data_IF_827896379158
#
_entry.id   IF_827896379158
#
_cell.length_a   1.000
_cell.length_b   1.000
_cell.length_c   1.000
_cell.angle_alpha   90.00
_cell.angle_beta   90.00
_cell.angle_gamma   90.00
#
_symmetry.space_group_name_H-M   'P 1'
#
loop_
_entity.id
_entity.type
_entity.pdbx_description
1 polymer ?
#
# COMPACT_ATOMS: atom_id res chain seq x y z
N UNK A 1 -6.71 5.34 -31.10
CA UNK A 1 -5.64 4.84 -30.34
C UNK A 1 -5.77 5.02 -29.11
N UNK A 2 -6.18 5.49 -27.82
CA UNK A 2 -6.30 5.59 -26.44
C UNK A 2 -7.33 4.18 -26.20
N UNK A 3 -8.81 4.24 -26.99
CA UNK A 3 -9.47 2.89 -26.50
C UNK A 3 -8.86 1.97 -27.11
N UNK A 4 -7.92 1.53 -27.87
CA UNK A 4 -7.31 0.25 -28.40
C UNK A 4 -6.13 0.10 -27.40
N UNK A 5 -5.35 1.16 -26.83
CA UNK A 5 -4.39 0.78 -25.69
C UNK A 5 -5.46 0.09 -24.82
N UNK A 6 -6.60 1.01 -23.97
CA UNK A 6 -7.38 0.56 -22.60
C UNK A 6 -7.65 -0.81 -23.15
N UNK A 7 -8.13 -1.09 -24.13
CA UNK A 7 -8.33 -2.68 -24.33
C UNK A 7 -7.48 -3.36 -24.62
N UNK A 8 -6.25 -3.12 -24.87
CA UNK A 8 -4.89 -3.95 -24.80
C UNK A 8 -4.10 -4.25 -23.52
N UNK A 9 -4.57 -2.88 -22.22
CA UNK A 9 -3.79 -2.52 -21.20
C UNK A 9 -4.82 -2.88 -20.12
N UNK A 10 -6.10 -3.56 -20.49
CA UNK A 10 -7.53 -3.62 -19.24
C UNK A 10 -7.14 -3.19 -18.27
N UNK A 11 -7.03 -3.96 -17.25
CA UNK A 11 -6.60 -3.48 -16.10
C UNK A 11 -5.49 -3.00 -15.06
N UNK A 12 -4.19 -3.16 -16.09
CA UNK A 12 -3.26 -1.83 -15.87
C UNK A 12 -3.29 -0.80 -16.39
N UNK A 13 -4.56 -0.13 -17.18
CA UNK A 13 -5.17 1.20 -17.22
C UNK A 13 -6.02 1.44 -16.19
N UNK A 14 -5.12 1.37 -14.71
CA UNK A 14 -6.44 1.90 -13.66
C UNK A 14 -6.96 3.40 -13.04
N UNK A 15 -6.13 4.52 -14.38
CA UNK A 15 -6.57 5.89 -14.31
C UNK A 15 -6.46 6.32 -15.74
N UNK A 16 -7.26 7.21 -16.09
CA UNK A 16 -7.37 7.66 -17.25
C UNK A 16 -8.07 8.78 -17.26
N UNK A 17 -7.19 9.96 -17.14
CA UNK A 17 -7.86 11.33 -16.78
C UNK A 17 -6.62 12.03 -17.89
N UNK A 18 -7.02 13.27 -18.66
CA UNK A 18 -5.74 14.19 -18.76
C UNK A 18 -4.82 14.39 -18.13
N UNK A 19 -3.17 14.41 -18.33
CA UNK A 19 -2.43 15.63 -17.49
C UNK A 19 -2.87 17.03 -18.00
N UNK A 20 -4.12 17.09 -18.01
CA UNK A 20 -4.10 18.43 -18.26
C UNK A 20 -4.97 18.67 -16.83
N UNK A 21 -4.48 19.33 -16.27
CA UNK A 21 -5.36 20.01 -14.67
C UNK A 21 -4.69 18.76 -13.69
N UNK A 22 -3.93 17.79 -13.93
CA UNK A 22 -3.54 17.57 -12.61
C UNK A 22 -3.87 16.90 -11.34
N UNK A 23 -5.65 16.00 -11.82
CA UNK A 23 -5.60 14.85 -11.04
C UNK A 23 -4.99 13.82 -10.64
N UNK A 24 -4.26 13.88 -9.75
CA UNK A 24 -3.10 12.47 -9.17
C UNK A 24 -3.94 12.20 -8.39
N UNK A 25 -2.90 10.79 -8.88
CA UNK A 25 -4.13 9.36 -8.06
C UNK A 25 -4.80 9.52 -7.16
N UNK A 26 -3.82 9.71 -6.03
CA UNK A 26 -4.60 9.61 -4.64
C UNK A 26 -5.76 10.85 -4.89
N UNK A 27 -6.21 11.89 -5.94
CA UNK A 27 -7.68 12.25 -5.43
C UNK A 27 -8.79 11.36 -5.83
N UNK A 28 -8.31 10.43 -6.96
CA UNK A 28 -9.43 9.44 -7.46
C UNK A 28 -9.58 8.42 -6.69
N UNK A 29 -8.34 7.98 -5.76
CA UNK A 29 -8.60 7.55 -4.13
C UNK A 29 -9.64 7.80 -3.47
N UNK A 30 -9.53 9.20 -2.62
CA UNK A 30 -9.91 9.98 -2.30
C UNK A 30 -11.49 9.97 -2.69
N UNK A 31 -12.01 10.27 -3.95
CA UNK A 31 -13.43 10.40 -4.16
C UNK A 31 -14.06 9.37 -4.08
N UNK A 32 -13.34 8.07 -4.24
CA UNK A 32 -13.82 6.45 -3.47
C UNK A 32 -13.92 6.69 -2.41
N UNK A 33 -13.04 6.45 -1.50
CA UNK A 33 -13.88 6.77 -0.26
C UNK A 33 -14.47 7.98 0.45
N UNK A 34 -14.60 9.27 -0.15
CA UNK A 34 -15.33 10.06 0.07
C UNK A 34 -16.59 9.53 -0.05
N UNK A 35 -17.22 9.32 -1.41
CA UNK A 35 -18.28 8.84 -2.25
C UNK A 35 -18.92 7.60 -1.14
N UNK A 36 -17.98 6.80 -0.85
CA UNK A 36 -18.44 5.52 0.23
C UNK A 36 -18.86 6.19 1.78
N UNK A 37 -18.33 7.68 2.29
CA UNK A 37 -18.56 7.88 3.52
C UNK A 37 -17.25 7.26 4.44
N UNK A 38 -16.44 6.63 3.25
CA UNK A 38 -15.34 5.66 4.47
C UNK A 38 -13.89 6.40 4.75
N UNK A 39 -13.06 5.80 5.65
CA UNK A 39 -11.81 6.67 5.82
C UNK A 39 -10.86 5.70 5.72
N UNK A 40 -9.88 6.49 5.46
CA UNK A 40 -8.49 5.61 5.67
C UNK A 40 -7.35 6.30 6.56
N UNK A 41 -6.33 5.18 7.20
CA UNK A 41 -5.23 5.78 8.17
C UNK A 41 -4.31 5.14 7.26
N UNK A 42 -3.14 5.44 8.00
CA UNK A 42 -1.72 5.03 7.38
C UNK A 42 -0.36 4.35 8.44
N UNK A 43 0.47 3.38 8.48
CA UNK A 43 1.39 3.29 8.84
C UNK A 43 2.84 2.98 8.38
N UNK A 44 3.33 4.02 8.24
CA UNK A 44 4.82 3.92 7.33
C UNK A 44 6.02 3.77 8.45
N UNK A 45 6.97 2.90 7.37
CA UNK A 45 8.45 2.57 7.97
C UNK A 45 9.09 3.39 6.59
N UNK A 46 9.23 2.48 5.54
CA UNK A 46 10.15 3.03 4.60
C UNK A 46 9.93 3.70 3.56
N UNK A 47 8.75 4.42 3.71
CA UNK A 47 8.28 5.66 2.68
C UNK A 47 8.59 6.83 3.59
N UNK A 48 8.56 6.49 5.22
CA UNK A 48 9.03 7.99 5.54
C UNK A 48 8.08 9.54 5.90
N UNK A 49 6.27 8.81 5.51
CA UNK A 49 5.44 9.95 5.70
C UNK A 49 5.02 10.54 4.15
N UNK A 50 5.85 9.64 3.48
CA UNK A 50 5.29 9.44 1.85
C UNK A 50 3.90 9.02 1.58
N UNK A 51 3.55 8.69 1.91
CA UNK A 51 2.02 8.02 1.75
C UNK A 51 1.09 9.29 2.40
N UNK A 52 0.91 9.43 3.51
CA UNK A 52 0.57 10.16 4.13
C UNK A 52 0.36 11.81 3.63
N UNK A 53 1.51 12.22 3.67
CA UNK A 53 1.56 13.52 2.48
C UNK A 53 0.50 13.23 1.13
N UNK A 54 1.03 12.37 0.38
CA UNK A 54 0.05 11.90 -1.12
C UNK A 54 -1.41 12.15 -0.74
N UNK A 55 -1.98 11.71 0.59
CA UNK A 55 -3.26 11.63 0.63
C UNK A 55 -3.49 13.05 1.13
N UNK A 56 -2.52 13.39 2.11
CA UNK A 56 -2.73 14.92 2.50
C UNK A 56 -3.12 16.15 1.41
N UNK A 57 -2.42 15.81 -0.08
CA UNK A 57 -2.61 16.70 -1.03
C UNK A 57 -3.51 16.88 -1.68
N UNK A 58 -4.09 16.33 -1.62
CA UNK A 58 -5.58 16.24 -1.91
C UNK A 58 -6.48 17.35 -1.63
N UNK A 59 -7.37 18.47 -2.27
CA UNK A 59 -8.10 19.34 -1.31
C UNK A 59 -9.03 19.04 -1.05
N UNK A 60 -9.83 19.00 0.46
CA UNK A 60 -10.81 18.09 1.09
C UNK A 60 -10.03 16.81 1.68
N UNK A 61 -9.08 16.69 1.58
CA UNK A 61 -8.64 15.20 1.98
C UNK A 61 -8.99 14.93 3.54
N UNK A 62 -8.78 15.94 4.46
CA UNK A 62 -9.97 16.00 6.07
C UNK A 62 -11.54 14.91 5.72
N UNK A 63 -11.87 14.87 5.01
CA UNK A 63 -13.27 13.89 4.60
C UNK A 63 -13.05 12.42 4.83
N UNK A 64 -11.70 11.67 4.36
CA UNK A 64 -11.31 10.56 4.29
C UNK A 64 -9.84 10.13 5.01
N UNK A 65 -9.08 11.20 5.03
CA UNK A 65 -8.09 10.78 5.87
C UNK A 65 -7.54 11.30 7.46
N UNK A 66 -7.46 10.62 8.17
CA UNK A 66 -8.07 10.35 9.53
C UNK A 66 -6.13 10.33 9.86
N UNK A 67 -5.37 10.15 9.39
CA UNK A 67 -3.72 10.59 9.63
C UNK A 67 -3.11 9.11 9.69
N UNK A 68 -1.60 9.23 10.15
CA UNK A 68 -1.10 7.73 10.28
C UNK A 68 0.07 7.80 11.63
N UNK A 69 0.60 6.75 11.55
CA UNK A 69 1.76 6.98 12.32
C UNK A 69 2.96 6.36 11.58
N UNK A 70 4.17 6.91 11.85
CA UNK A 70 5.62 6.97 11.42
C UNK A 70 5.95 6.20 12.35
N UNK A 71 6.63 4.75 12.01
CA UNK A 71 7.03 3.12 13.01
C UNK A 71 8.13 3.07 12.38
N UNK A 72 9.14 4.15 12.25
CA UNK A 72 10.41 3.65 11.85
C UNK A 72 11.53 2.58 12.39
N UNK A 73 10.80 2.30 13.79
CA UNK A 73 11.34 1.29 14.74
C UNK A 73 10.51 0.04 15.09
N UNK A 74 10.89 -0.90 15.23
CA UNK A 74 9.94 -1.81 15.86
C UNK A 74 9.44 -1.70 16.86
N UNK A 75 9.95 -1.05 18.23
CA UNK A 75 9.77 -0.17 19.31
C UNK A 75 8.53 0.93 19.28
N UNK A 76 8.67 1.01 18.22
CA UNK A 76 7.62 2.15 17.78
C UNK A 76 6.07 1.13 17.12
N UNK A 77 6.32 -0.03 15.95
CA UNK A 77 5.47 -0.88 15.33
C UNK A 77 5.16 -1.27 16.71
N UNK A 78 5.44 -1.94 17.82
CA UNK A 78 5.07 -2.80 18.52
C UNK A 78 4.23 -1.44 19.83
N UNK A 79 4.42 -0.36 20.18
CA UNK A 79 3.95 0.41 20.96
C UNK A 79 2.66 1.05 20.21
N UNK A 80 2.58 1.32 19.13
CA UNK A 80 1.80 2.34 18.59
C UNK A 80 0.98 1.47 17.24
N UNK A 81 1.60 0.49 17.33
CA UNK A 81 0.31 -0.39 15.79
C UNK A 81 0.28 -1.89 16.38
N UNK A 82 0.87 -1.70 17.75
CA UNK A 82 0.24 -3.15 18.58
C UNK A 82 0.68 -4.40 17.46
N UNK A 83 1.94 -4.38 16.87
CA UNK A 83 2.47 -5.50 16.44
C UNK A 83 2.94 -6.52 17.21
N UNK A 84 2.66 -8.09 17.22
CA UNK A 84 3.03 -8.80 18.27
C UNK A 84 4.67 -8.62 17.82
N UNK A 85 5.41 -9.31 19.10
CA UNK A 85 6.71 -9.17 19.20
C UNK A 85 7.08 -10.50 18.61
N UNK A 86 6.41 -11.24 18.78
CA UNK A 86 6.86 -12.77 18.57
C UNK A 86 6.55 -12.35 17.18
N UNK A 87 5.49 -11.48 16.20
CA UNK A 87 6.02 -11.26 14.70
C UNK A 87 7.17 -10.67 14.24
N UNK A 88 7.38 -10.19 14.71
CA UNK A 88 8.84 -8.92 14.85
C UNK A 88 9.94 -10.43 14.89
N UNK A 89 10.09 -11.23 15.98
CA UNK A 89 11.17 -11.97 16.04
C UNK A 89 11.51 -13.03 14.68
N UNK A 90 10.06 -13.42 14.49
CA UNK A 90 9.77 -14.83 14.00
C UNK A 90 10.09 -14.09 12.32
N UNK A 91 9.40 -13.28 11.61
CA UNK A 91 9.42 -13.23 10.58
C UNK A 91 10.50 -11.60 10.09
N UNK A 92 10.20 -11.11 11.31
CA UNK A 92 11.39 -9.64 10.64
C UNK A 92 10.36 -8.69 10.66
N UNK A 93 10.89 -7.19 10.87
CA UNK A 93 10.10 -6.14 10.18
C UNK A 93 9.65 -6.02 8.70
N UNK A 94 10.23 -6.09 8.35
CA UNK A 94 10.25 -6.26 6.21
C UNK A 94 9.16 -7.74 6.17
N UNK A 95 8.40 -7.71 6.46
CA UNK A 95 7.73 -9.34 5.89
C UNK A 95 5.98 -9.32 5.78
N UNK A 96 5.27 -9.91 4.92
CA UNK A 96 4.00 -10.17 5.05
C UNK A 96 3.34 -9.52 6.55
N UNK A 97 3.17 -10.65 7.38
CA UNK A 97 2.88 -10.60 8.86
C UNK A 97 2.88 -9.48 9.63
N UNK A 98 4.32 -8.89 9.46
CA UNK A 98 4.57 -7.55 9.95
C UNK A 98 3.45 -6.42 8.88
N UNK A 99 3.95 -6.35 7.95
CA UNK A 99 2.65 -5.65 7.33
C UNK A 99 1.44 -5.71 7.48
N UNK A 100 0.28 -6.67 7.87
CA UNK A 100 -0.55 -6.88 7.92
C UNK A 100 -0.77 -6.28 9.02
N UNK A 101 0.13 -6.45 10.22
CA UNK A 101 -0.22 -6.13 11.33
C UNK A 101 -0.40 -4.82 11.37
N UNK A 102 0.68 -4.24 10.76
CA UNK A 102 0.63 -2.43 10.65
C UNK A 102 -0.32 -2.27 10.06
N UNK A 103 -0.66 -2.43 8.94
CA UNK A 103 -2.20 -2.23 8.36
C UNK A 103 -3.36 -2.54 9.26
N UNK A 104 -3.97 -3.38 10.12
CA UNK A 104 -4.64 -3.25 11.28
C UNK A 104 -4.85 -2.62 12.07
N UNK A 105 -3.02 -2.67 12.80
CA UNK A 105 -2.85 -1.41 13.87
C UNK A 105 -3.18 -0.08 13.47
N UNK A 106 -3.02 0.43 12.39
CA UNK A 106 -3.32 2.19 11.87
C UNK A 106 -4.75 2.07 11.44
N UNK A 107 -5.85 0.68 10.97
CA UNK A 107 -7.19 1.22 11.43
C UNK A 107 -7.22 1.04 12.78
N UNK A 108 -7.04 0.06 13.63
CA UNK A 108 -7.21 0.18 14.87
C UNK A 108 -7.07 1.58 15.66
N UNK A 109 -6.42 2.27 15.88
CA UNK A 109 -5.73 3.24 16.41
C UNK A 109 -5.86 4.19 15.95
N UNK A 110 -6.32 5.00 14.83
CA UNK A 110 -6.90 5.89 13.95
C UNK A 110 -8.43 5.70 14.05
N UNK A 111 -8.95 5.15 14.36
CA UNK A 111 -10.43 4.81 14.29
C UNK A 111 -10.93 5.35 12.76
N UNK A 112 -10.48 4.36 11.34
CA UNK A 112 -10.58 4.36 9.68
C UNK A 112 -11.08 3.27 9.72
N UNK A 113 -12.07 2.98 8.76
CA UNK A 113 -12.64 2.10 8.28
C UNK A 113 -10.95 1.59 7.58
N UNK A 114 -10.45 1.69 6.77
CA UNK A 114 -9.33 0.95 6.17
C UNK A 114 -7.64 1.50 6.69
N UNK A 115 -6.95 0.62 7.08
CA UNK A 115 -5.51 0.68 7.39
C UNK A 115 -4.57 0.72 6.02
N UNK A 116 -3.70 1.10 6.10
CA UNK A 116 -2.18 1.18 5.07
C UNK A 116 -1.10 0.69 6.01
N UNK A 117 -0.61 -0.24 5.92
CA UNK A 117 0.50 -0.71 6.42
C UNK A 117 1.65 -0.96 5.21
N UNK A 118 3.00 0.07 5.54
CA UNK A 118 4.13 -0.16 4.60
C UNK A 118 5.29 -0.39 5.39
N UNK A 119 6.06 -1.60 4.80
CA UNK A 119 7.68 -1.98 5.39
C UNK A 119 8.43 -2.48 4.34
N UNK A 120 9.59 -2.53 4.23
CA UNK A 120 10.55 -2.17 3.47
C UNK A 120 11.67 -2.24 3.21
N UNK A 121 13.07 -2.25 2.88
CA UNK A 121 14.61 -1.94 2.38
C UNK A 121 14.64 -0.96 1.23
N UNK A 122 13.92 0.78 1.83
CA UNK A 122 14.04 0.87 0.52
C UNK A 122 16.02 1.73 -0.28
N UNK A 123 16.53 0.94 0.38
CA UNK A 123 18.30 1.33 0.61
C UNK A 123 18.76 3.03 0.98
N UNK A 124 19.91 3.19 0.34
CA UNK A 124 20.97 2.67 -0.45
C UNK A 124 21.71 1.09 0.34
N UNK A 125 21.47 1.26 0.84
CA UNK A 125 21.79 -0.25 2.40
C UNK A 125 20.86 -0.43 3.33
N UNK A 126 21.17 -1.36 4.46
CA UNK A 126 19.85 -2.76 5.02
C UNK A 126 19.38 -3.95 3.65
N UNK A 127 19.64 -4.29 2.92
CA UNK A 127 19.79 -5.23 2.76
C UNK A 127 20.15 -6.47 2.95
N UNK A 128 19.35 -7.76 2.71
CA UNK A 128 20.44 -9.02 2.80
C UNK A 128 19.85 -9.69 1.92
N UNK A 129 20.67 -11.27 1.33
CA UNK A 129 21.00 -12.20 0.47
C UNK A 129 18.74 -12.06 0.61
N UNK A 130 18.54 -12.34 1.70
CA UNK A 130 16.91 -12.98 1.49
C UNK A 130 15.66 -11.66 1.51
N UNK A 131 16.24 -10.83 2.04
CA UNK A 131 15.80 -9.62 2.06
C UNK A 131 16.42 -8.48 1.08
N UNK A 132 16.41 -8.23 -0.52
CA UNK A 132 17.35 -7.04 -1.20
C UNK A 132 16.69 -6.03 -0.82
N UNK A 133 17.35 -4.92 -1.42
CA UNK A 133 17.08 -3.44 -0.98
C UNK A 133 16.15 -3.35 -2.31
N UNK A 134 15.08 -2.43 -2.64
CA UNK A 134 13.92 -2.68 -3.24
C UNK A 134 12.38 -3.81 -2.25
N UNK A 135 12.87 -4.52 -1.53
CA UNK A 135 12.28 -5.37 -1.16
C UNK A 135 10.88 -4.54 -0.30
N UNK A 136 9.39 -4.76 -0.60
CA UNK A 136 8.46 -3.94 -0.16
C UNK A 136 7.71 -4.50 0.25
N UNK A 137 6.74 -4.93 1.46
CA UNK A 137 5.58 -5.51 2.18
C UNK A 137 4.54 -3.93 1.92
N UNK A 138 3.15 -4.56 1.43
CA UNK A 138 2.36 -3.06 1.47
C UNK A 138 1.22 -3.89 2.19
N UNK A 139 0.08 -3.98 2.86
CA UNK A 139 -1.08 -4.19 3.14
C UNK A 139 -1.79 -3.41 3.20
N UNK A 140 -3.17 -3.40 3.14
CA UNK A 140 -4.46 -2.78 3.45
C UNK A 140 -5.39 -3.63 4.33
N UNK A 141 -5.63 -3.40 5.70
CA UNK A 141 -6.93 -3.88 6.34
C UNK A 141 -8.34 -3.06 5.77
N UNK A 142 -9.46 -3.50 6.02
CA UNK A 142 -10.58 -2.99 6.20
C UNK A 142 -12.17 -3.67 6.63
N UNK A 143 -12.98 -3.16 6.22
CA UNK A 143 -14.16 -3.77 6.91
C UNK A 143 -14.71 -5.38 6.76
N UNK A 144 -15.02 -5.81 7.55
CA UNK A 144 -15.82 -7.31 7.71
C UNK A 144 -14.00 -8.31 7.37
N UNK A 145 -13.02 -7.92 8.52
CA UNK A 145 -11.96 -8.60 8.26
C UNK A 145 -11.21 -8.71 7.13
N UNK A 146 -11.63 -7.70 5.77
CA UNK A 146 -11.12 -8.07 4.40
C UNK A 146 -9.96 -7.12 4.73
N UNK A 147 -8.76 -8.05 4.27
CA UNK A 147 -7.28 -7.63 3.77
C UNK A 147 -7.09 -7.66 1.83
N UNK A 148 -5.51 -6.93 2.01
CA UNK A 148 -5.12 -7.35 1.09
C UNK A 148 -3.55 -7.44 0.80
N UNK A 149 -2.62 -7.81 0.68
CA UNK A 149 -1.73 -7.64 0.51
C UNK A 149 -0.80 -8.17 -1.03
N UNK A 150 0.33 -6.92 -1.01
CA UNK A 150 1.68 -7.10 -1.52
C UNK A 150 2.70 -7.50 -1.44
N UNK A 151 3.62 -7.71 -2.25
CA UNK A 151 5.00 -7.93 -1.94
C UNK A 151 5.60 -7.03 -3.40
N UNK A 152 6.47 -6.55 -3.22
CA UNK A 152 7.30 -6.44 -4.55
C UNK A 152 8.62 -6.06 -4.15
N UNK A 153 9.88 -6.45 -4.78
CA UNK A 153 11.33 -6.30 -5.65
C UNK A 153 11.06 -4.65 -6.14
N UNK A 154 11.07 -3.65 -6.17
CA UNK A 154 11.00 -2.39 -6.44
C UNK A 154 12.45 -1.80 -7.00
N UNK A 155 12.49 -1.54 -8.59
CA UNK A 155 13.98 -1.38 -9.18
C UNK A 155 14.14 0.24 -8.91
N UNK A 156 15.45 0.83 -8.94
CA UNK A 156 15.97 1.94 -8.90
C UNK A 156 16.60 2.33 -7.97
N UNK A 157 16.51 3.71 -7.47
CA UNK A 157 16.86 4.27 -6.19
C UNK A 157 16.25 4.32 -4.70
N UNK A 158 16.23 4.99 -3.74
CA UNK A 158 15.30 5.22 -2.10
C UNK A 158 14.98 5.56 -2.61
N UNK A 159 14.81 6.98 -3.26
CA UNK A 159 13.54 7.53 -3.82
C UNK A 159 12.36 7.04 -4.59
N UNK A 160 12.52 6.18 -5.60
CA UNK A 160 11.91 5.35 -6.92
C UNK A 160 11.19 4.04 -5.71
N UNK A 161 11.99 3.74 -5.15
CA UNK A 161 11.53 2.48 -4.12
C UNK A 161 10.21 3.68 -3.47
N UNK A 162 10.78 4.32 -2.47
CA UNK A 162 9.72 4.71 -2.09
C UNK A 162 8.16 5.60 -2.57
N UNK A 163 8.61 6.34 -3.95
CA UNK A 163 7.62 6.54 -5.02
C UNK A 163 6.59 5.20 -4.97
N UNK A 164 7.09 4.18 -5.44
CA UNK A 164 6.89 2.92 -6.05
C UNK A 164 5.67 2.60 -5.06
N UNK A 165 6.64 2.30 -3.67
CA UNK A 165 5.66 2.08 -2.56
C UNK A 165 4.44 2.43 -2.22
N UNK A 166 4.22 3.51 -2.20
CA UNK A 166 3.53 4.58 -1.92
C UNK A 166 1.84 4.17 -3.21
N UNK A 167 2.08 4.29 -4.59
CA UNK A 167 1.78 4.14 -5.41
C UNK A 167 1.02 2.93 -5.57
N UNK A 168 1.65 1.66 -4.97
CA UNK A 168 0.96 0.63 -5.29
C UNK A 168 0.29 0.09 -3.77
N UNK A 169 0.14 1.01 -2.64
CA UNK A 169 -0.43 0.83 -1.68
C UNK A 169 -1.88 1.40 -1.82
N UNK A 170 -1.93 2.77 -2.74
CA UNK A 170 -2.46 3.48 -3.15
C UNK A 170 -3.91 2.35 -4.09
N UNK A 171 -3.35 1.93 -5.36
CA UNK A 171 -3.89 0.80 -5.84
C UNK A 171 -4.53 -0.15 -5.20
N UNK A 172 -3.70 -0.65 -3.88
CA UNK A 172 -4.23 -1.67 -3.25
C UNK A 172 -5.35 -1.61 -2.55
N UNK A 173 -5.67 -0.23 -2.28
CA UNK A 173 -6.87 0.26 -1.29
C UNK A 173 -7.67 0.41 -2.32
N UNK A 174 -7.82 1.03 -3.61
CA UNK A 174 -8.55 1.04 -4.76
C UNK A 174 -9.20 0.38 -5.29
N UNK A 175 -8.55 -0.70 -5.55
CA UNK A 175 -8.97 -2.41 -5.61
C UNK A 175 -9.62 -3.21 -4.62
N UNK A 176 -9.68 -2.69 -3.08
CA UNK A 176 -10.64 -2.89 -2.35
C UNK A 176 -11.92 -2.07 -2.36
N UNK A 177 -11.99 -0.71 -2.48
CA UNK A 177 -13.00 0.12 -2.72
C UNK A 177 -13.48 -0.42 -3.70
N UNK A 178 -13.62 -0.65 -5.03
CA UNK A 178 -14.33 -1.19 -6.37
C UNK A 178 -15.20 -2.46 -5.87
N UNK A 179 -16.09 -2.32 -6.44
CA UNK A 179 -17.28 -3.63 -6.70
C UNK A 179 -15.80 -4.98 -7.11
N UNK A 180 -16.36 -6.34 -6.31
CA UNK A 180 -16.05 -7.17 -6.73
C UNK A 180 -16.63 -7.65 -8.36
N UNK A 181 -16.44 -7.65 -9.57
CA UNK A 181 -17.03 -8.67 -10.16
C UNK A 181 -16.40 -9.95 -10.03
N UNK A 182 -17.80 -10.32 -10.22
CA UNK A 182 -17.94 -11.97 -9.83
C UNK A 182 -16.36 -12.79 -10.94
N UNK A 183 -15.39 -13.37 -10.50
CA UNK A 183 -14.69 -14.15 -10.28
C UNK A 183 -12.94 -13.71 -11.13
N UNK A 184 -12.77 -12.80 -11.33
CA UNK A 184 -11.48 -12.42 -11.56
C UNK A 184 -10.61 -11.92 -10.24
N UNK A 185 -9.19 -12.86 -10.14
CA UNK A 185 -8.72 -12.78 -9.57
C UNK A 185 -8.07 -11.41 -9.68
N UNK A 186 -7.86 -10.27 -8.91
CA UNK A 186 -6.89 -8.85 -8.94
C UNK A 186 -5.46 -9.08 -9.08
N UNK A 187 -4.94 -9.17 -9.63
CA UNK A 187 -3.33 -9.86 -9.94
C UNK A 187 -2.68 -10.23 -11.20
N UNK A 188 -2.86 -9.44 -12.11
CA UNK A 188 -2.00 -9.93 -13.21
C UNK A 188 -0.96 -10.26 -13.03
N UNK A 189 -0.10 -9.85 -12.24
CA UNK A 189 1.23 -9.93 -11.90
C UNK A 189 2.05 -11.28 -10.97
N UNK A 190 1.38 -11.71 -10.34
CA UNK A 190 1.54 -12.61 -9.13
C UNK A 190 3.06 -13.34 -9.55
N UNK A 191 4.04 -13.08 -8.92
CA UNK A 191 5.60 -12.92 -8.88
C UNK A 191 5.72 -14.34 -9.68
N UNK A 192 6.60 -14.61 -10.52
CA UNK A 192 6.85 -15.52 -11.73
C UNK A 192 6.25 -16.82 -10.46
N UNK A 193 5.61 -17.67 -11.12
CA UNK A 193 5.66 -19.20 -10.22
C UNK A 193 7.02 -19.83 -10.66
N UNK A 194 8.24 -19.76 -9.52
CA UNK A 194 8.93 -20.79 -9.51
C UNK A 194 8.47 -21.92 -11.14
N UNK A 195 9.42 -21.83 -12.04
CA UNK A 195 9.56 -22.39 -12.71
C UNK A 195 10.78 -23.66 -12.11
N UNK A 196 9.23 -25.02 -12.17
CA UNK A 196 10.17 -26.17 -12.37
C UNK A 196 11.32 -26.71 -11.54
N UNK A 197 10.99 -27.68 -10.97
CA UNK A 197 12.23 -28.31 -10.45
C UNK A 197 12.75 -29.39 -11.76
N UNK A 198 13.78 -28.93 -11.53
CA UNK A 198 14.77 -30.64 -12.39
C UNK A 198 15.78 -30.73 -11.47
#
# INVERSE_FOLDING_TARGET
METAVRKALGEAVFYVGAIEDGIEFEAAVGDLLAGRGETVAVAESCTGGLLGQRLSATAGSSAYFLGGLLTYSNKLKMRLLGVPRETLVEYGAVSKPTALAMAAGARERCGSDYGIGITGVAGPGGGTETRPVGTVHIAVAGPAAACSHFEARFPGDRARVRQLSTQFALELLRRMLLPREAGRDLLPWAAPRGEGAA
#
